data_IF_064574839232
#
_entry.id   IF_064574839232
#
_cell.length_a   1.000
_cell.length_b   1.000
_cell.length_c   1.000
_cell.angle_alpha   90.00
_cell.angle_beta   90.00
_cell.angle_gamma   90.00
#
_symmetry.space_group_name_H-M   'P 1'
#
loop_
_entity.id
_entity.type
_entity.pdbx_description
1 polymer ?
#
# COMPACT_ATOMS: atom_id res chain seq x y z
N UNK A 1 4.05 -20.88 -12.80
CA UNK A 1 3.96 -19.84 -14.17
C UNK A 1 5.20 -19.02 -13.72
N UNK A 2 6.36 -18.84 -14.72
CA UNK A 2 6.97 -18.07 -14.82
C UNK A 2 6.50 -17.06 -15.30
N UNK A 3 6.88 -15.53 -15.28
CA UNK A 3 6.07 -14.74 -16.37
C UNK A 3 7.51 -14.26 -16.96
N UNK A 4 7.64 -13.74 -18.32
CA UNK A 4 8.81 -13.16 -19.36
C UNK A 4 8.72 -11.24 -18.87
N UNK A 5 9.22 -10.95 -17.87
CA UNK A 5 8.94 -9.52 -17.86
C UNK A 5 9.76 -8.24 -18.84
N UNK A 6 9.36 -7.53 -19.79
CA UNK A 6 10.47 -6.38 -20.35
C UNK A 6 11.07 -5.97 -19.12
N UNK A 7 10.76 -5.55 -18.12
CA UNK A 7 11.72 -4.73 -17.33
C UNK A 7 11.06 -5.48 -15.85
N UNK A 8 11.97 -5.97 -15.06
CA UNK A 8 12.02 -6.01 -13.30
C UNK A 8 13.12 -4.62 -12.96
N UNK A 9 12.16 -4.69 -12.00
CA UNK A 9 12.85 -3.39 -10.57
C UNK A 9 12.17 -3.55 -9.26
N UNK A 10 12.45 -3.31 -8.21
CA UNK A 10 11.83 -3.10 -6.95
C UNK A 10 11.75 -1.99 -6.37
N UNK A 11 12.35 -1.01 -7.71
CA UNK A 11 11.94 0.70 -7.24
C UNK A 11 10.27 1.15 -7.81
N UNK A 12 9.29 1.31 -6.66
CA UNK A 12 8.26 2.28 -6.99
C UNK A 12 7.90 2.98 -7.99
N UNK A 13 9.00 4.15 -7.73
CA UNK A 13 9.17 5.09 -8.82
C UNK A 13 9.71 4.75 -10.06
N UNK A 14 10.30 4.10 -9.95
CA UNK A 14 10.34 3.36 -11.75
C UNK A 14 9.27 2.79 -11.98
N UNK A 15 9.32 1.81 -11.24
CA UNK A 15 7.87 1.04 -11.81
C UNK A 15 6.75 1.87 -12.40
N UNK A 16 6.48 3.04 -11.35
CA UNK A 16 5.27 4.08 -11.72
C UNK A 16 5.39 4.85 -12.93
N UNK A 17 6.31 5.34 -13.10
CA UNK A 17 7.33 6.05 -14.32
C UNK A 17 7.35 5.52 -15.72
N UNK A 18 7.46 3.93 -15.70
CA UNK A 18 7.27 2.91 -16.40
C UNK A 18 6.19 2.71 -17.44
N UNK A 19 5.17 2.58 -16.47
CA UNK A 19 3.79 2.52 -16.80
C UNK A 19 3.04 3.84 -17.10
N UNK A 20 3.20 5.09 -16.55
CA UNK A 20 3.12 6.08 -17.04
C UNK A 20 3.20 6.57 -18.30
N UNK A 21 4.93 5.88 -19.01
CA UNK A 21 5.35 6.22 -20.09
C UNK A 21 4.77 5.06 -21.08
N UNK A 22 3.67 4.53 -20.94
CA UNK A 22 3.50 3.42 -21.60
C UNK A 22 3.63 2.25 -21.91
N UNK A 23 4.64 1.99 -20.70
CA UNK A 23 5.81 0.77 -20.68
C UNK A 23 5.05 -0.64 -20.49
N UNK A 24 3.54 -0.65 -20.03
CA UNK A 24 3.37 -2.01 -19.48
C UNK A 24 2.08 -1.73 -18.20
N UNK A 25 1.82 -2.29 -17.71
CA UNK A 25 1.39 -2.85 -16.06
C UNK A 25 1.66 -2.98 -15.50
N UNK A 26 1.58 -1.74 -14.03
CA UNK A 26 2.17 -2.27 -12.84
C UNK A 26 1.46 -2.26 -11.72
N UNK A 27 1.63 -2.55 -10.63
CA UNK A 27 0.89 -3.11 -9.05
C UNK A 27 1.81 -2.94 -8.06
N UNK A 28 0.59 -2.28 -7.13
CA UNK A 28 1.49 -1.72 -5.75
C UNK A 28 0.26 -1.86 -4.76
N UNK A 29 -0.09 -0.54 -3.86
CA UNK A 29 -0.68 -0.12 -3.09
C UNK A 29 -1.48 0.64 -3.42
N UNK A 30 -2.84 0.91 -3.49
CA UNK A 30 -3.85 2.28 -4.31
C UNK A 30 -3.09 3.84 -4.22
N UNK A 31 -2.27 3.78 -2.61
CA UNK A 31 -2.24 4.99 -2.56
C UNK A 31 -1.04 6.17 -3.49
N UNK A 32 -0.32 5.06 -4.01
CA UNK A 32 0.91 5.01 -4.75
C UNK A 32 0.17 5.48 -6.02
N UNK A 33 -0.69 5.15 -6.14
CA UNK A 33 -1.19 5.26 -7.71
C UNK A 33 -2.47 6.62 -7.71
N UNK A 34 -3.02 6.83 -6.19
CA UNK A 34 -4.50 7.64 -6.64
C UNK A 34 -4.27 9.16 -7.04
N UNK A 35 -2.99 9.82 -6.95
CA UNK A 35 -2.63 10.62 -7.81
C UNK A 35 -3.36 10.75 -8.84
N UNK A 36 -2.99 9.85 -9.97
CA UNK A 36 -2.56 9.32 -11.42
C UNK A 36 -4.11 8.80 -12.09
N UNK A 37 -4.73 7.75 -10.50
CA UNK A 37 -6.12 7.01 -11.11
C UNK A 37 -6.88 8.07 -11.21
N UNK A 38 -6.69 9.59 -10.38
CA UNK A 38 -8.15 10.26 -10.58
C UNK A 38 -7.41 11.23 -11.40
N UNK A 39 -6.45 11.36 -12.36
CA UNK A 39 -6.17 12.07 -13.27
C UNK A 39 -6.50 11.14 -14.62
N UNK A 40 -6.86 10.23 -14.70
CA UNK A 40 -7.22 9.41 -15.89
C UNK A 40 -6.00 9.32 -16.61
N UNK A 41 -4.65 9.41 -15.78
CA UNK A 41 -3.41 9.09 -16.92
C UNK A 41 -3.13 7.60 -16.29
N UNK A 42 -3.61 6.98 -15.11
CA UNK A 42 -3.93 5.50 -14.93
C UNK A 42 -5.59 4.82 -14.68
N UNK A 43 -5.07 4.00 -15.24
CA UNK A 43 -6.70 2.95 -15.28
C UNK A 43 -6.33 1.84 -14.06
N UNK A 44 -7.37 1.50 -13.74
CA UNK A 44 -7.32 0.49 -12.61
C UNK A 44 -7.87 -0.98 -13.69
N UNK A 45 -7.03 -1.79 -13.21
CA UNK A 45 -7.26 -3.49 -14.23
C UNK A 45 -7.45 -4.68 -12.97
N UNK A 46 -7.78 -5.53 -13.36
CA UNK A 46 -7.92 -6.84 -12.69
C UNK A 46 -8.07 -6.73 -11.20
N UNK A 47 -9.37 -5.63 -10.98
CA UNK A 47 -10.23 -5.61 -9.78
C UNK A 47 -10.25 -7.15 -8.95
N UNK A 48 -11.32 -7.42 -9.94
CA UNK A 48 -11.99 -8.85 -8.66
C UNK A 48 -10.64 -9.87 -8.69
N UNK A 49 -9.54 -9.50 -8.74
CA UNK A 49 -8.23 -10.79 -8.82
C UNK A 49 -7.25 -9.85 -7.54
N UNK A 50 -7.49 -8.70 -7.03
CA UNK A 50 -6.80 -7.93 -5.93
C UNK A 50 -7.28 -8.55 -4.79
N UNK A 51 -6.03 -8.94 -4.05
CA UNK A 51 -6.98 -9.68 -2.67
C UNK A 51 -6.92 -8.43 -1.60
N UNK A 52 -7.77 -8.30 -0.59
CA UNK A 52 -8.07 -7.40 0.40
C UNK A 52 -6.45 -7.10 0.97
N UNK A 53 -6.31 -6.03 1.25
CA UNK A 53 -4.90 -5.50 2.28
C UNK A 53 -5.50 -5.49 3.29
N UNK A 54 -4.69 -6.23 4.05
CA UNK A 54 -5.29 -5.98 5.58
C UNK A 54 -4.53 -5.03 6.24
N UNK A 55 -3.64 -4.03 6.02
CA UNK A 55 -3.15 -2.94 5.97
C UNK A 55 -1.33 -2.85 6.89
N UNK A 56 -0.96 -2.96 7.47
CA UNK A 56 0.64 -2.64 8.08
C UNK A 56 0.21 -3.17 9.64
N UNK A 57 1.04 -3.47 10.25
CA UNK A 57 1.27 -4.00 11.67
C UNK A 57 2.03 -3.23 11.79
N UNK A 58 2.00 -3.12 13.38
CA UNK A 58 3.15 -3.06 14.14
C UNK A 58 3.79 -4.07 15.13
N UNK A 59 4.69 -4.72 14.76
CA UNK A 59 5.84 -5.92 15.14
C UNK A 59 6.28 -5.14 16.78
N UNK A 60 6.46 -5.83 17.70
CA UNK A 60 7.32 -5.62 18.66
C UNK A 60 7.13 -6.52 20.01
N UNK A 61 8.28 -6.80 20.59
CA UNK A 61 7.87 -7.83 21.87
C UNK A 61 7.19 -7.93 22.61
N UNK A 62 6.38 -8.56 23.53
CA UNK A 62 5.92 -8.59 24.44
C UNK A 62 6.58 -8.91 25.68
N UNK A 63 6.85 -7.66 26.18
CA UNK A 63 7.67 -7.78 27.25
C UNK A 63 6.85 -7.82 28.65
N UNK A 64 6.75 -7.81 29.70
CA UNK A 64 6.16 -7.68 31.15
C UNK A 64 6.48 -5.90 31.66
N UNK A 65 7.21 -5.77 31.09
CA UNK A 65 7.77 -4.26 31.29
C UNK A 65 8.07 -3.25 29.81
N UNK A 66 7.08 -3.18 29.77
CA UNK A 66 6.85 -2.47 28.10
C UNK A 66 7.71 -1.10 28.16
N UNK A 67 8.69 -0.56 27.66
CA UNK A 67 9.24 0.99 28.11
C UNK A 67 8.33 1.85 27.84
N UNK A 68 8.05 3.40 28.70
CA UNK A 68 7.00 3.82 28.38
C UNK A 68 6.97 4.53 26.92
N UNK A 69 7.78 5.31 26.36
CA UNK A 69 7.86 5.46 24.53
C UNK A 69 7.82 4.86 24.11
N UNK A 70 8.03 3.00 24.19
CA UNK A 70 7.36 2.64 23.34
C UNK A 70 5.75 2.17 23.24
N UNK A 71 5.07 2.36 24.56
CA UNK A 71 4.09 2.68 24.82
C UNK A 71 2.96 3.49 24.20
N UNK A 72 4.00 4.86 24.43
CA UNK A 72 3.36 6.04 24.04
C UNK A 72 3.30 6.13 22.18
N UNK A 73 4.52 5.67 21.67
CA UNK A 73 4.51 5.02 20.53
C UNK A 73 3.49 4.57 19.73
N UNK A 74 2.93 3.32 20.62
CA UNK A 74 2.26 2.36 19.79
C UNK A 74 0.91 2.48 20.72
N UNK A 75 0.19 3.45 21.29
CA UNK A 75 -1.01 4.36 21.54
C UNK A 75 -1.10 5.37 20.36
N UNK A 76 -0.14 6.05 20.05
CA UNK A 76 0.17 7.09 19.18
C UNK A 76 -0.52 6.91 17.51
N UNK A 77 0.04 5.44 17.36
CA UNK A 77 0.11 4.84 15.84
C UNK A 77 -1.62 4.15 15.76
N UNK A 78 -1.97 3.84 17.27
CA UNK A 78 -3.04 3.02 17.42
C UNK A 78 -4.59 4.35 17.19
N UNK A 79 -4.33 5.43 17.44
CA UNK A 79 -5.09 6.23 17.35
C UNK A 79 -4.95 6.88 15.75
N UNK A 80 -3.80 7.40 15.39
CA UNK A 80 -3.52 7.11 13.89
C UNK A 80 -4.29 6.39 12.79
N UNK A 81 -4.04 5.22 13.34
CA UNK A 81 -5.18 4.15 12.26
C UNK A 81 -6.82 4.32 12.81
N UNK A 82 -7.30 4.33 13.89
CA UNK A 82 -8.58 4.55 13.95
C UNK A 82 -9.03 5.23 13.48
N UNK A 83 -8.63 7.14 12.84
CA UNK A 83 -9.20 8.00 11.67
C UNK A 83 -8.55 7.40 10.15
N UNK A 84 -7.78 6.53 9.90
CA UNK A 84 -7.34 6.12 8.99
C UNK A 84 -8.43 4.58 8.12
N UNK A 85 -9.11 3.60 9.08
CA UNK A 85 -8.97 2.72 8.87
C UNK A 85 -10.83 2.98 8.06
N UNK A 86 -11.12 3.91 8.90
CA UNK A 86 -12.43 4.38 8.55
C UNK A 86 -12.78 4.46 6.73
N UNK A 87 -11.12 5.52 6.17
CA UNK A 87 -11.35 5.67 4.93
C UNK A 87 -10.59 4.93 4.12
N UNK A 88 -10.68 3.48 4.57
CA UNK A 88 -9.88 1.98 3.80
C UNK A 88 -11.06 1.10 3.56
N UNK A 89 -12.78 1.41 4.51
CA UNK A 89 -13.54 0.24 4.04
C UNK A 89 -13.28 0.07 3.03
N UNK A 90 -14.19 -1.12 2.11
CA UNK A 90 -14.13 -1.59 0.92
C UNK A 90 -15.53 -0.93 0.20
N UNK A 91 -15.14 -0.11 -1.00
CA UNK A 91 -16.14 0.62 -1.58
C UNK A 91 -17.13 -0.49 -1.93
N UNK A 92 -18.41 -0.76 -1.82
CA UNK A 92 -19.22 -1.73 -2.42
C UNK A 92 -19.17 -2.08 -3.39
#
# INVERSE_FOLDING_TARGET
MDVDPQVTTNDLRLMLRTALAGGGITFGMEENYRRWLRSGELVSLLEDFLPPFPGFFLYFPSRRNQPAKLRALVQHVRSFRGDAHDAFAPVP
#
